data_IF_669728282235
#
_entry.id   IF_669728282235
#
_cell.length_a   1.000
_cell.length_b   1.000
_cell.length_c   1.000
_cell.angle_alpha   90.00
_cell.angle_beta   90.00
_cell.angle_gamma   90.00
#
_symmetry.space_group_name_H-M   'P 1'
#
loop_
_entity.id
_entity.type
_entity.pdbx_description
1 polymer ?
#
# COMPACT_ATOMS: atom_id res chain seq x y z
N UNK A 1 7.09 -11.19 -11.73
CA UNK A 1 7.69 -12.26 -10.56
C UNK A 1 7.71 -11.82 -8.97
N UNK A 2 8.32 -12.75 -8.47
CA UNK A 2 9.04 -12.44 -7.11
C UNK A 2 9.51 -13.43 -5.98
N UNK A 3 10.23 -12.71 -4.93
CA UNK A 3 11.57 -13.13 -4.54
C UNK A 3 11.51 -12.98 -3.10
N UNK A 4 12.10 -13.67 -2.49
CA UNK A 4 12.19 -13.34 -0.97
C UNK A 4 13.32 -12.96 -0.82
N UNK A 5 13.57 -12.08 0.45
CA UNK A 5 14.61 -11.23 0.73
C UNK A 5 14.91 -11.50 2.01
N UNK A 6 16.06 -12.02 2.64
CA UNK A 6 16.42 -11.78 4.27
C UNK A 6 17.45 -10.21 4.29
N UNK A 7 17.43 -10.33 5.77
CA UNK A 7 18.39 -9.33 6.64
C UNK A 7 18.12 -8.05 5.76
N UNK A 8 16.52 -7.88 5.64
CA UNK A 8 15.58 -6.56 5.16
C UNK A 8 16.23 -5.47 6.19
N UNK A 9 16.27 -5.67 6.88
CA UNK A 9 16.99 -4.18 7.93
C UNK A 9 15.37 -3.94 8.70
N UNK A 10 14.39 -4.29 8.91
CA UNK A 10 12.91 -3.95 9.45
C UNK A 10 12.93 -4.47 10.56
N UNK A 11 12.93 -4.01 11.57
CA UNK A 11 12.64 -4.45 12.88
C UNK A 11 11.29 -4.84 12.93
N UNK A 12 11.20 -5.83 13.31
CA UNK A 12 10.61 -7.52 14.21
C UNK A 12 9.37 -6.63 14.71
N UNK A 13 9.07 -6.06 15.72
CA UNK A 13 8.49 -5.24 16.60
C UNK A 13 7.88 -4.07 15.67
N UNK A 14 8.19 -3.90 14.69
CA UNK A 14 7.68 -2.61 13.13
C UNK A 14 6.84 -3.64 12.61
N UNK A 15 7.24 -4.47 12.20
CA UNK A 15 6.62 -5.64 11.29
C UNK A 15 5.48 -6.05 12.13
N UNK A 16 5.59 -6.24 13.32
CA UNK A 16 4.45 -6.67 14.54
C UNK A 16 3.29 -5.99 15.00
N UNK A 17 3.68 -4.67 15.23
CA UNK A 17 3.01 -3.01 15.30
C UNK A 17 2.08 -3.16 13.91
N UNK A 18 2.70 -3.22 12.48
CA UNK A 18 2.11 -2.91 12.03
C UNK A 18 0.87 -3.77 11.28
N UNK A 19 1.18 -5.22 11.61
CA UNK A 19 0.21 -6.47 11.25
C UNK A 19 -1.12 -6.39 12.51
N UNK A 20 -0.58 -5.66 13.50
CA UNK A 20 -1.77 -5.98 14.66
C UNK A 20 -2.41 -4.93 14.10
N UNK A 21 -2.27 -3.99 13.82
CA UNK A 21 -3.25 -2.47 13.44
C UNK A 21 -3.93 -2.82 12.25
N UNK A 22 -3.15 -3.81 11.26
CA UNK A 22 -4.23 -3.87 10.20
C UNK A 22 -4.95 -4.99 10.60
N UNK A 23 -5.18 -6.04 11.63
CA UNK A 23 -6.01 -6.46 12.39
C UNK A 23 -6.60 -5.78 13.05
N UNK A 24 -6.66 -4.81 13.46
CA UNK A 24 -7.73 -3.82 14.43
C UNK A 24 -8.31 -3.57 13.44
N UNK A 25 -7.79 -2.45 12.76
CA UNK A 25 -8.81 -1.81 11.53
C UNK A 25 -9.66 -2.67 10.67
N UNK A 26 -9.07 -3.35 10.17
CA UNK A 26 -10.27 -4.54 9.59
C UNK A 26 -11.33 -4.99 10.71
N UNK A 27 -11.28 -5.12 11.92
CA UNK A 27 -12.05 -5.75 12.97
C UNK A 27 -12.92 -4.25 12.92
N UNK A 28 -12.78 -3.04 12.81
CA UNK A 28 -13.83 -2.11 12.92
C UNK A 28 -14.73 -2.17 12.37
N UNK A 29 -16.29 -1.46 12.53
CA UNK A 29 -17.09 -1.36 11.73
C UNK A 29 -17.70 -0.80 10.54
N UNK A 30 -18.09 -1.28 9.83
CA UNK A 30 -17.81 -1.13 8.49
C UNK A 30 -18.20 1.01 8.40
N UNK A 31 -19.00 1.60 9.09
CA UNK A 31 -18.89 2.75 9.11
C UNK A 31 -18.02 3.37 9.87
N UNK A 32 -16.77 3.23 10.54
CA UNK A 32 -15.63 3.57 10.53
C UNK A 32 -15.41 3.29 9.28
N UNK A 33 -15.16 2.18 8.87
CA UNK A 33 -14.04 2.13 7.39
C UNK A 33 -14.52 3.38 6.06
N UNK A 34 -16.12 3.23 5.75
CA UNK A 34 -16.62 3.47 5.24
C UNK A 34 -16.08 5.72 5.20
N UNK A 35 -15.85 6.40 6.71
CA UNK A 35 -15.53 7.37 6.45
C UNK A 35 -14.16 7.43 5.84
N UNK A 36 -13.31 6.66 5.84
CA UNK A 36 -11.87 6.72 5.54
C UNK A 36 -11.83 6.38 3.99
N UNK A 37 -12.87 6.31 3.24
CA UNK A 37 -13.06 5.91 1.93
C UNK A 37 -11.97 6.67 0.61
N UNK A 38 -11.64 5.92 -0.01
CA UNK A 38 -10.84 6.15 -0.89
C UNK A 38 -10.64 7.74 -1.68
N UNK A 39 -9.70 8.57 -1.94
CA UNK A 39 -9.96 9.64 -2.45
C UNK A 39 -9.53 9.81 -3.69
N UNK A 40 -9.23 10.61 -4.24
CA UNK A 40 -9.09 11.33 -5.35
C UNK A 40 -7.19 10.96 -5.98
N UNK A 41 -6.72 10.75 -4.87
CA UNK A 41 -5.67 10.44 -4.90
C UNK A 41 -5.02 9.18 -4.57
N UNK A 42 -6.37 8.45 -4.50
CA UNK A 42 -6.10 6.71 -4.47
C UNK A 42 -5.50 6.33 -2.99
N UNK A 43 -5.33 7.32 -1.78
CA UNK A 43 -5.57 7.09 -0.56
C UNK A 43 -6.63 6.70 0.13
N UNK A 44 -6.67 5.56 0.84
CA UNK A 44 -7.77 5.55 1.52
C UNK A 44 -8.38 4.11 1.40
N UNK A 45 -9.26 4.05 1.73
CA UNK A 45 -10.40 2.18 2.62
C UNK A 45 -11.19 1.79 1.08
N UNK A 46 -10.93 0.78 0.68
CA UNK A 46 -12.05 0.08 -0.37
C UNK A 46 -12.15 -0.83 0.32
N UNK A 47 -13.52 -1.07 0.19
CA UNK A 47 -14.08 -1.82 0.45
C UNK A 47 -14.19 -2.93 -0.61
N UNK A 48 -15.23 -4.59 -0.18
CA UNK A 48 -14.88 -5.77 -1.34
C UNK A 48 -15.50 -5.11 -2.55
N UNK A 49 -15.32 -5.35 -3.87
CA UNK A 49 -15.49 -4.97 -4.80
C UNK A 49 -15.28 -3.30 -5.42
N UNK A 50 -14.71 -2.82 -4.86
CA UNK A 50 -14.32 -1.69 -5.23
C UNK A 50 -12.96 -1.53 -6.13
N UNK A 51 -12.41 -2.28 -5.68
CA UNK A 51 -11.17 -2.37 -6.37
C UNK A 51 -11.47 -3.99 -7.29
N UNK A 52 -11.20 -3.05 -8.78
CA UNK A 52 -11.66 -3.95 -10.06
C UNK A 52 -10.16 -3.62 -11.10
N UNK A 53 -9.55 -4.82 -11.77
CA UNK A 53 -8.24 -4.74 -12.44
C UNK A 53 -9.39 -4.44 -14.09
N UNK A 54 -10.62 -4.80 -14.24
CA UNK A 54 -11.06 -4.59 -15.47
C UNK A 54 -12.81 -4.59 -15.35
N UNK A 55 -13.56 -4.22 -16.03
CA UNK A 55 -14.90 -3.45 -15.76
C UNK A 55 -15.75 -4.80 -16.06
N UNK A 56 -15.46 -5.78 -16.96
CA UNK A 56 -16.07 -7.15 -17.38
C UNK A 56 -15.32 -8.22 -16.26
N UNK A 57 -14.71 -8.33 -15.50
CA UNK A 57 -14.27 -9.10 -14.60
C UNK A 57 -14.52 -9.28 -13.28
N UNK A 58 -15.00 -10.56 -12.48
CA UNK A 58 -15.91 -10.25 -11.47
C UNK A 58 -14.68 -9.80 -10.34
N UNK A 59 -15.66 -9.59 -8.93
CA UNK A 59 -14.98 -8.19 -8.28
C UNK A 59 -13.93 -8.91 -7.36
N UNK A 60 -13.19 -8.30 -6.84
CA UNK A 60 -12.25 -9.03 -5.78
C UNK A 60 -12.67 -8.89 -4.61
N UNK A 61 -12.47 -9.95 -3.73
CA UNK A 61 -13.03 -10.02 -2.23
C UNK A 61 -11.87 -9.78 -1.38
N UNK A 62 -11.24 -8.87 -1.70
CA UNK A 62 -10.43 -8.62 -0.36
C UNK A 62 -11.09 -6.94 -0.52
N UNK A 63 -11.11 -6.57 0.94
CA UNK A 63 -10.77 -4.93 1.21
C UNK A 63 -9.07 -4.75 1.69
N UNK A 64 -8.79 -3.20 1.28
CA UNK A 64 -7.58 -2.84 1.76
C UNK A 64 -7.73 -1.21 2.22
N UNK A 65 -6.87 -1.09 2.70
CA UNK A 65 -6.57 0.35 2.78
C UNK A 65 -4.87 0.92 2.39
N UNK A 66 -5.35 2.00 1.58
CA UNK A 66 -4.07 2.58 0.93
C UNK A 66 -3.72 4.05 1.10
N UNK A 67 -2.08 3.72 1.64
CA UNK A 67 -1.48 5.35 1.81
C UNK A 67 -0.06 5.40 0.76
N UNK A 68 0.36 6.66 1.20
CA UNK A 68 1.47 6.63 0.22
C UNK A 68 2.32 7.89 1.36
N UNK A 69 3.06 8.70 1.00
CA UNK A 69 4.05 9.42 1.70
C UNK A 69 3.30 10.71 2.24
N UNK A 70 3.54 11.02 3.40
CA UNK A 70 3.11 11.66 4.03
C UNK A 70 3.38 13.01 4.02
N UNK A 71 3.22 14.25 2.95
CA UNK A 71 3.63 15.39 2.34
C UNK A 71 2.65 16.46 3.39
N UNK A 72 4.06 17.32 3.52
CA UNK A 72 2.98 18.66 4.12
C UNK A 72 1.89 19.27 3.05
N UNK A 73 0.93 19.87 3.48
CA UNK A 73 -0.28 20.27 2.97
C UNK A 73 0.08 20.91 1.76
N UNK A 74 0.93 22.32 1.56
CA UNK A 74 1.92 23.34 0.86
C UNK A 74 3.06 22.73 0.17
N UNK A 75 3.16 21.15 0.30
CA UNK A 75 4.30 20.91 -0.45
C UNK A 75 3.71 21.17 -2.02
N UNK A 76 4.62 21.05 -2.88
CA UNK A 76 4.66 21.10 -4.81
C UNK A 76 3.78 20.08 -5.38
N UNK A 77 4.30 18.90 -4.61
CA UNK A 77 3.80 18.29 -5.09
C UNK A 77 2.16 17.89 -4.60
N UNK A 78 1.61 17.51 -3.72
CA UNK A 78 0.56 17.68 -3.20
C UNK A 78 -0.11 19.05 -3.91
N UNK A 79 0.19 20.29 -4.00
CA UNK A 79 -0.28 21.35 -4.51
C UNK A 79 -0.53 21.36 -5.90
N UNK A 80 0.49 20.37 -7.00
CA UNK A 80 0.43 20.44 -7.99
C UNK A 80 -0.62 19.25 -9.04
N UNK A 81 -1.48 18.76 -8.17
CA UNK A 81 -2.52 17.95 -8.46
C UNK A 81 -2.26 17.12 -8.75
N UNK A 82 -1.36 16.46 -8.45
CA UNK A 82 -0.71 15.18 -8.88
C UNK A 82 -1.92 14.07 -8.08
N UNK A 83 -2.22 13.10 -9.22
CA UNK A 83 -3.49 12.56 -8.62
C UNK A 83 -2.94 11.23 -7.71
N UNK A 84 -1.95 10.81 -7.69
CA UNK A 84 -1.02 10.40 -6.79
C UNK A 84 0.10 10.75 -5.73
N UNK A 85 0.12 11.93 -4.98
CA UNK A 85 0.79 12.81 -4.13
C UNK A 85 0.03 13.48 -3.68
N UNK A 86 -1.34 12.55 -2.88
CA UNK A 86 -2.30 13.63 -2.02
C UNK A 86 -2.46 13.60 -0.50
N UNK A 87 -2.98 13.75 0.32
CA UNK A 87 -3.50 14.01 1.70
C UNK A 87 -3.12 11.79 1.61
N UNK A 88 -3.22 11.84 2.57
CA UNK A 88 -3.62 10.01 3.30
C UNK A 88 -4.90 10.40 3.96
N UNK A 89 -5.98 9.59 4.31
CA UNK A 89 -6.90 9.42 5.10
C UNK A 89 -6.77 8.81 6.68
N UNK A 90 -5.98 9.05 6.94
CA UNK A 90 -5.84 8.66 8.24
C UNK A 90 -6.72 8.20 9.49
N UNK A 91 -7.18 8.03 10.39
CA UNK A 91 -8.58 8.02 11.24
C UNK A 91 -8.00 9.26 12.24
N UNK A 92 -8.69 10.58 12.59
CA UNK A 92 -8.22 11.16 13.16
C UNK A 92 -8.54 10.73 15.08
N UNK A 93 -9.99 9.96 14.58
CA UNK A 93 -9.84 9.36 16.51
C UNK A 93 -8.95 8.53 16.93
N UNK A 94 -8.05 7.78 16.05
CA UNK A 94 -7.04 6.36 16.40
C UNK A 94 -5.75 7.06 15.24
N UNK A 95 -5.09 7.92 16.09
CA UNK A 95 -3.93 8.44 15.44
C UNK A 95 -2.94 7.28 15.76
N UNK A 96 -3.19 6.06 16.29
CA UNK A 96 -1.98 4.59 17.05
C UNK A 96 -2.21 3.85 15.75
N UNK A 97 -3.27 4.13 14.65
CA UNK A 97 -3.28 3.18 13.09
C UNK A 97 -1.93 3.72 12.64
N UNK A 98 -1.87 4.98 12.57
CA UNK A 98 -0.80 5.69 11.45
C UNK A 98 0.71 5.40 11.95
N UNK A 99 0.54 5.30 13.29
CA UNK A 99 1.57 5.42 14.60
C UNK A 99 2.38 3.78 14.36
N UNK A 100 1.58 3.09 13.95
CA UNK A 100 1.90 1.41 14.05
C UNK A 100 2.83 1.20 12.46
N UNK A 101 1.17 1.42 11.49
CA UNK A 101 1.94 0.97 10.00
C UNK A 101 2.83 2.01 8.96
N UNK A 102 2.85 3.41 9.15
CA UNK A 102 3.73 4.52 8.67
C UNK A 102 4.76 3.77 8.90
N UNK A 103 5.57 3.52 9.84
CA UNK A 103 7.10 2.94 10.37
C UNK A 103 7.75 2.15 9.53
N UNK A 104 6.47 0.79 9.41
CA UNK A 104 6.56 -0.18 8.39
C UNK A 104 6.98 0.02 7.05
N UNK A 105 6.04 1.35 6.03
CA UNK A 105 6.33 1.49 5.14
C UNK A 105 7.54 2.24 5.41
N UNK A 106 8.19 3.23 5.57
CA UNK A 106 9.43 3.89 5.73
C UNK A 106 10.43 2.51 5.80
N UNK A 107 10.24 1.92 6.50
CA UNK A 107 11.66 0.90 6.15
C UNK A 107 11.47 0.05 5.36
N UNK A 108 10.16 -0.42 4.46
CA UNK A 108 9.92 -0.58 3.55
C UNK A 108 10.56 0.04 2.31
N UNK A 109 10.09 1.82 2.22
CA UNK A 109 10.67 2.16 1.27
C UNK A 109 12.03 2.09 0.99
N UNK A 110 13.30 2.32 2.58
CA UNK A 110 14.27 2.29 2.59
C UNK A 110 14.94 0.57 1.92
N UNK A 111 14.18 -0.12 2.08
CA UNK A 111 14.67 -1.54 1.71
C UNK A 111 14.50 -1.47 0.17
N UNK A 112 13.51 -1.06 -0.68
CA UNK A 112 13.23 -0.75 -1.95
C UNK A 112 14.55 -0.21 -2.63
N UNK A 113 14.65 1.12 -1.64
CA UNK A 113 16.00 1.65 -2.88
C UNK A 113 17.15 0.82 -2.41
N UNK A 114 17.58 0.49 -1.66
CA UNK A 114 18.71 -0.74 -1.75
C UNK A 114 18.82 -2.00 -2.80
N UNK A 115 17.77 -2.22 -2.74
CA UNK A 115 16.90 -3.17 -3.80
C UNK A 115 17.34 -2.37 -5.23
N UNK A 116 16.48 -1.38 -5.46
CA UNK A 116 17.32 -0.40 -6.55
C UNK A 116 18.65 -0.26 -7.19
N UNK A 117 19.38 0.19 -6.11
CA UNK A 117 20.68 -0.02 -6.04
C UNK A 117 21.10 -1.07 -6.51
N UNK A 118 21.09 -2.14 -5.89
CA UNK A 118 21.59 -3.78 -6.54
C UNK A 118 21.21 -4.14 -7.74
N UNK A 119 20.09 -3.40 -8.37
CA UNK A 119 19.74 -3.77 -9.59
C UNK A 119 20.93 -3.03 -10.23
N UNK A 120 20.84 -1.87 -10.47
CA UNK A 120 21.65 -0.85 -11.31
C UNK A 120 23.10 -1.82 -11.11
N UNK A 121 23.92 -1.93 -9.99
CA UNK A 121 25.00 -2.52 -10.16
C UNK A 121 25.02 -3.91 -10.90
N UNK A 122 23.90 -4.85 -10.77
CA UNK A 122 24.25 -5.65 -11.36
C UNK A 122 23.54 -5.69 -13.13
N UNK A 123 23.08 -4.30 -13.69
CA UNK A 123 23.03 -4.18 -14.47
C UNK A 123 24.50 -3.69 -14.94
N UNK A 124 25.43 -3.65 -14.41
CA UNK A 124 26.34 -2.58 -14.60
C UNK A 124 26.93 -1.27 -14.82
N UNK A 125 25.66 -0.12 -14.36
CA UNK A 125 25.98 0.95 -14.25
C UNK A 125 25.59 1.34 -12.96
N UNK A 126 25.53 2.78 -12.44
CA UNK A 126 26.21 3.26 -11.38
C UNK A 126 24.56 2.84 -10.66
N UNK A 127 24.87 2.82 -9.49
CA UNK A 127 24.19 2.25 -7.99
C UNK A 127 22.75 3.58 -7.64
N UNK A 128 23.29 4.32 -8.13
CA UNK A 128 22.23 5.49 -7.77
C UNK A 128 21.82 5.41 -9.20
N UNK A 129 22.16 5.19 -10.20
CA UNK A 129 21.39 5.22 -11.39
C UNK A 129 19.50 5.79 -11.95
N UNK A 130 19.09 4.48 -10.49
CA UNK A 130 17.98 4.69 -10.50
C UNK A 130 16.81 5.54 -9.41
N UNK A 131 17.66 6.10 -8.42
CA UNK A 131 17.37 6.17 -7.34
C UNK A 131 17.72 7.80 -7.09
N UNK A 132 18.35 8.24 -7.75
CA UNK A 132 19.21 9.65 -7.88
C UNK A 132 18.27 10.50 -8.17
N UNK A 133 17.19 10.47 -8.84
CA UNK A 133 16.20 11.02 -9.14
C UNK A 133 14.76 10.81 -8.66
N UNK A 134 14.89 9.91 -7.69
CA UNK A 134 13.48 9.63 -7.00
C UNK A 134 13.91 9.72 -5.37
N UNK A 135 13.37 11.40 -5.42
CA UNK A 135 13.22 11.42 -3.76
C UNK A 135 12.12 11.49 -2.86
N UNK A 136 10.67 11.90 -3.86
CA UNK A 136 9.58 12.09 -3.63
C UNK A 136 9.08 10.77 -4.31
N UNK A 137 9.05 9.49 -4.99
CA UNK A 137 8.57 8.97 -5.24
C UNK A 137 6.75 8.72 -5.09
N UNK A 138 6.05 8.18 -6.32
CA UNK A 138 4.98 7.69 -5.76
C UNK A 138 4.70 6.43 -5.32
N UNK A 139 5.16 6.03 -4.18
CA UNK A 139 5.76 4.64 -3.17
C UNK A 139 4.29 4.82 -2.54
N UNK A 140 3.65 3.55 -2.74
CA UNK A 140 2.14 3.10 -1.92
C UNK A 140 2.20 1.96 -1.40
N UNK A 141 1.73 1.96 0.15
CA UNK A 141 1.56 0.87 0.55
C UNK A 141 0.34 0.81 1.08
N UNK A 142 -0.15 -0.59 1.00
CA UNK A 142 -1.53 -0.67 1.26
C UNK A 142 -1.65 -2.17 2.54
N UNK A 143 -2.20 -1.94 3.49
CA UNK A 143 -2.63 -3.30 4.14
C UNK A 143 -3.74 -3.93 3.20
N UNK A 144 -4.01 -5.32 2.95
CA UNK A 144 -5.17 -5.97 2.39
C UNK A 144 -5.72 -7.19 3.47
N UNK A 145 -6.95 -7.43 3.59
CA UNK A 145 -7.64 -8.03 4.22
C UNK A 145 -8.69 -9.60 3.36
N UNK A 146 -8.13 -10.22 3.04
CA UNK A 146 -9.21 -11.29 2.48
C UNK A 146 -10.17 -11.76 3.59
N UNK A 147 -11.23 -11.09 3.48
CA UNK A 147 -12.37 -12.19 4.42
C UNK A 147 -12.85 -13.41 4.18
N UNK A 148 -12.98 -13.97 4.99
CA UNK A 148 -13.60 -15.94 4.96
C UNK A 148 -14.21 -15.91 3.29
N UNK A 149 -14.23 -16.62 2.45
CA UNK A 149 -14.93 -16.96 1.50
C UNK A 149 -16.03 -18.49 1.73
N UNK A 150 -17.08 -18.08 0.79
CA UNK A 150 -18.08 -19.28 1.01
C UNK A 150 -17.58 -20.34 0.24
N UNK A 151 -17.92 -21.76 0.58
CA UNK A 151 -17.33 -22.79 0.07
C UNK A 151 -17.11 -23.19 -1.63
N UNK A 152 -18.49 -22.50 -2.09
CA UNK A 152 -19.40 -22.54 -3.15
C UNK A 152 -19.28 -21.12 -4.57
N UNK A 153 -17.59 -20.62 -3.54
CA UNK A 153 -17.18 -19.42 -4.83
C UNK A 153 -17.63 -19.90 -6.45
N UNK A 154 -17.35 -20.90 -6.33
CA UNK A 154 -16.77 -21.32 -7.84
C UNK A 154 -15.56 -21.20 -8.61
N UNK A 155 -14.76 -21.68 -9.54
CA UNK A 155 -13.69 -21.83 -10.03
C UNK A 155 -13.15 -20.54 -10.65
N UNK A 156 -14.20 -19.12 -10.79
CA UNK A 156 -13.83 -18.08 -11.48
C UNK A 156 -13.56 -16.66 -10.38
N UNK A 157 -13.76 -17.35 -9.35
CA UNK A 157 -13.79 -16.06 -8.22
C UNK A 157 -12.77 -15.87 -7.12
N UNK A 158 -12.20 -15.20 -7.27
CA UNK A 158 -11.08 -14.69 -6.41
C UNK A 158 -10.93 -13.89 -5.47
N UNK A 159 -9.36 -14.06 -4.44
CA UNK A 159 -9.17 -12.49 -3.74
C UNK A 159 -9.24 -11.78 -4.28
N UNK A 160 -8.01 -11.87 -5.28
CA UNK A 160 -7.41 -11.16 -6.40
C UNK A 160 -7.70 -12.17 -7.78
N UNK A 161 -8.00 -10.93 -8.76
CA UNK A 161 -8.06 -11.59 -9.80
C UNK A 161 -6.94 -11.96 -10.42
N UNK A 162 -6.67 -12.83 -11.48
CA UNK A 162 -5.30 -12.96 -12.53
C UNK A 162 -4.94 -11.49 -13.11
N UNK A 163 -3.43 -10.93 -13.08
CA UNK A 163 -3.28 -9.91 -13.37
C UNK A 163 -1.78 -9.68 -13.59
N UNK A 164 -1.63 -8.55 -14.75
CA UNK A 164 -0.04 -8.26 -14.78
C UNK A 164 0.11 -6.37 -13.77
N UNK A 165 1.24 -6.60 -13.11
CA UNK A 165 1.33 -5.30 -12.66
C UNK A 165 1.69 -4.33 -13.39
N UNK A 166 1.40 -3.15 -13.24
CA UNK A 166 1.95 -1.75 -13.96
C UNK A 166 3.52 -1.93 -13.66
N UNK A 167 4.62 -1.28 -14.54
CA UNK A 167 5.76 -1.75 -14.11
C UNK A 167 6.15 -0.55 -15.55
#
# INVERSE_FOLDING_TARGET
>A
GFFYIRNHGIPEDVINQAYQAAKSFFSQHSSFKQNLKINASHHGFLSVGEARMEESEKIDLKESFVWGLDLPDEHPSVTSENPFLGRNQWPDDKPEFRESVYPFFLHGFKCGRLLMQAFAMSMGVDSDAFVQNVREPIARSSIIYYPPQPRDLGQTQFGVAPHTDYG
#
